data_IF_791502536078
#
_entry.id   IF_791502536078
#
_cell.length_a   1.000
_cell.length_b   1.000
_cell.length_c   1.000
_cell.angle_alpha   90.00
_cell.angle_beta   90.00
_cell.angle_gamma   90.00
#
_symmetry.space_group_name_H-M   'P 1'
#
loop_
_entity.id
_entity.type
_entity.pdbx_description
1 polymer ?
#
# COMPACT_ATOMS: atom_id res chain seq x y z
N UNK A 1 -9.70 -14.49 27.30
CA UNK A 1 -10.27 -13.74 25.85
C UNK A 1 -9.98 -15.04 24.59
N UNK A 2 -9.29 -15.98 24.66
CA UNK A 2 -9.10 -17.01 23.29
C UNK A 2 -10.17 -18.19 22.99
N UNK A 3 -11.07 -18.27 24.18
CA UNK A 3 -12.24 -19.23 24.13
C UNK A 3 -13.44 -18.63 23.18
N UNK A 4 -13.62 -17.22 23.38
CA UNK A 4 -14.70 -16.42 22.28
C UNK A 4 -15.09 -16.27 21.12
N UNK A 5 -13.41 -16.58 20.45
CA UNK A 5 -13.30 -16.59 19.06
C UNK A 5 -13.57 -17.87 18.25
N UNK A 6 -12.95 -19.00 19.71
CA UNK A 6 -12.98 -20.24 18.71
C UNK A 6 -14.68 -20.71 18.90
N UNK A 7 -15.60 -20.29 19.81
CA UNK A 7 -16.85 -21.07 19.28
C UNK A 7 -17.48 -20.03 18.27
N UNK A 8 -17.19 -18.61 17.85
CA UNK A 8 -17.48 -17.79 16.67
C UNK A 8 -17.14 -18.70 15.60
N UNK A 9 -15.93 -19.21 15.69
CA UNK A 9 -15.60 -19.77 14.18
C UNK A 9 -16.38 -21.03 14.11
N UNK A 10 -16.47 -21.98 14.83
CA UNK A 10 -17.08 -23.13 14.95
C UNK A 10 -18.47 -22.82 14.58
N UNK A 11 -19.16 -21.61 15.30
CA UNK A 11 -20.57 -20.87 14.36
C UNK A 11 -20.08 -20.70 12.65
N UNK A 12 -19.59 -20.13 12.78
CA UNK A 12 -19.23 -19.55 11.23
C UNK A 12 -19.10 -20.71 10.39
N UNK A 13 -18.28 -21.91 11.17
CA UNK A 13 -18.06 -23.59 9.98
C UNK A 13 -19.39 -24.35 10.14
N UNK A 14 -19.93 -24.30 11.41
CA UNK A 14 -21.24 -25.09 11.08
C UNK A 14 -22.46 -24.19 10.24
N UNK A 15 -22.32 -23.01 10.39
CA UNK A 15 -23.24 -22.11 9.29
C UNK A 15 -22.71 -22.36 7.79
N UNK A 16 -21.70 -22.37 7.50
CA UNK A 16 -21.16 -22.62 5.67
C UNK A 16 -21.58 -23.82 5.49
N UNK A 17 -21.48 -24.87 6.44
CA UNK A 17 -22.07 -26.40 6.53
C UNK A 17 -23.27 -26.69 6.21
N UNK A 18 -24.06 -26.12 6.84
CA UNK A 18 -25.36 -25.91 6.89
C UNK A 18 -25.66 -25.51 5.74
N UNK A 19 -25.41 -24.39 5.42
CA UNK A 19 -25.85 -23.56 3.68
C UNK A 19 -25.35 -24.54 2.80
N UNK A 20 -23.91 -25.08 2.68
CA UNK A 20 -24.07 -25.97 1.80
C UNK A 20 -24.93 -27.45 1.67
N UNK A 21 -25.14 -27.59 2.86
CA UNK A 21 -25.58 -28.89 2.90
C UNK A 21 -27.43 -28.70 2.39
N UNK A 22 -28.15 -27.41 3.08
CA UNK A 22 -29.15 -26.81 1.93
C UNK A 22 -29.10 -26.67 0.95
N UNK A 23 -28.19 -25.95 0.13
CA UNK A 23 -27.98 -25.84 -1.21
C UNK A 23 -27.99 -27.03 -2.03
N UNK A 24 -27.26 -28.15 -1.40
CA UNK A 24 -27.33 -29.50 -1.90
C UNK A 24 -28.34 -30.05 -2.06
N UNK A 25 -29.34 -30.20 -1.01
CA UNK A 25 -30.37 -30.68 -0.39
C UNK A 25 -31.41 -30.30 -1.94
N UNK A 26 -31.44 -28.44 -1.70
CA UNK A 26 -32.43 -27.78 -2.55
C UNK A 26 -32.02 -28.25 -4.11
N UNK A 27 -30.87 -28.45 -4.41
CA UNK A 27 -30.17 -28.82 -5.78
C UNK A 27 -30.78 -30.67 -6.13
N UNK A 28 -30.51 -31.32 -5.02
CA UNK A 28 -31.05 -32.46 -5.53
C UNK A 28 -32.83 -32.95 -5.10
N UNK A 29 -33.77 -32.21 -4.47
CA UNK A 29 -34.73 -32.25 -4.48
C UNK A 29 -35.96 -31.15 -5.77
N UNK A 30 -35.28 -30.42 -6.30
CA UNK A 30 -35.43 -29.60 -7.75
C UNK A 30 -34.84 -30.46 -8.61
N UNK A 31 -33.75 -31.49 -8.95
CA UNK A 31 -33.45 -32.67 -9.52
C UNK A 31 -35.32 -33.85 -9.94
N UNK A 32 -34.64 -34.49 -8.36
CA UNK A 32 -36.16 -35.09 -7.81
C UNK A 32 -37.40 -35.11 -8.77
N UNK A 33 -38.11 -33.45 -8.40
CA UNK A 33 -39.73 -33.23 -8.77
C UNK A 33 -39.40 -33.03 -10.00
N UNK A 34 -38.36 -32.68 -10.91
CA UNK A 34 -38.06 -32.16 -12.66
C UNK A 34 -37.72 -33.44 -13.12
N UNK A 35 -37.66 -34.96 -12.78
CA UNK A 35 -37.25 -36.32 -13.11
C UNK A 35 -38.55 -36.80 -14.49
N UNK A 36 -39.52 -36.35 -13.64
CA UNK A 36 -40.64 -36.91 -14.23
C UNK A 36 -41.11 -36.29 -15.84
N UNK A 37 -40.56 -34.88 -16.33
CA UNK A 37 -40.87 -33.88 -16.89
C UNK A 37 -39.05 -33.43 -17.48
N UNK A 38 -38.87 -34.07 -18.46
CA UNK A 38 -37.69 -33.81 -19.21
C UNK A 38 -37.55 -32.27 -19.67
N UNK A 39 -38.46 -31.28 -19.83
CA UNK A 39 -38.32 -29.88 -20.18
C UNK A 39 -38.11 -29.16 -18.80
N UNK A 40 -38.85 -29.19 -17.69
CA UNK A 40 -38.66 -28.29 -16.64
C UNK A 40 -36.93 -28.75 -16.22
N UNK A 41 -36.29 -29.87 -16.32
CA UNK A 41 -34.98 -30.14 -15.79
C UNK A 41 -34.16 -29.48 -16.28
N UNK A 42 -33.92 -28.74 -18.03
CA UNK A 42 -33.31 -28.60 -18.55
C UNK A 42 -33.50 -27.08 -18.33
N UNK A 43 -34.35 -26.66 -18.29
CA UNK A 43 -34.87 -25.31 -17.84
C UNK A 43 -33.93 -24.89 -16.35
N UNK A 44 -34.05 -25.81 -16.04
CA UNK A 44 -33.85 -25.62 -14.14
C UNK A 44 -32.22 -25.18 -14.46
N UNK A 45 -31.25 -26.32 -14.71
CA UNK A 45 -30.13 -26.61 -14.90
C UNK A 45 -29.88 -25.38 -15.83
N UNK A 46 -30.08 -24.78 -16.70
CA UNK A 46 -29.93 -23.63 -17.53
C UNK A 46 -30.11 -22.35 -16.50
N UNK A 47 -31.23 -22.24 -16.21
CA UNK A 47 -31.13 -21.43 -15.25
C UNK A 47 -30.00 -21.09 -13.98
N UNK A 48 -29.98 -22.10 -12.90
CA UNK A 48 -28.90 -22.59 -12.22
C UNK A 48 -27.19 -22.23 -12.63
N UNK A 49 -27.21 -22.53 -14.31
CA UNK A 49 -25.85 -22.33 -14.53
C UNK A 49 -25.48 -20.73 -15.18
N UNK A 50 -26.85 -20.52 -15.59
CA UNK A 50 -26.74 -18.81 -16.25
C UNK A 50 -26.71 -17.77 -14.57
N UNK A 51 -26.99 -18.32 -13.31
CA UNK A 51 -26.63 -17.51 -12.17
C UNK A 51 -25.79 -17.94 -12.06
N UNK A 52 -25.63 -18.93 -11.36
CA UNK A 52 -24.03 -19.14 -11.60
C UNK A 52 -22.62 -18.79 -12.21
N UNK A 53 -22.74 -18.91 -13.44
CA UNK A 53 -22.26 -17.97 -14.20
C UNK A 53 -22.07 -16.10 -14.34
N UNK A 54 -22.96 -15.83 -13.65
CA UNK A 54 -23.75 -14.23 -13.47
C UNK A 54 -22.65 -13.83 -12.22
N UNK A 55 -22.99 -15.10 -11.30
CA UNK A 55 -22.54 -14.79 -9.77
C UNK A 55 -20.97 -14.62 -9.86
N UNK A 56 -20.83 -16.01 -10.75
CA UNK A 56 -18.81 -15.73 -10.67
C UNK A 56 -18.68 -15.03 -11.23
N UNK A 57 -19.22 -14.08 -12.73
CA UNK A 57 -18.54 -13.38 -12.94
C UNK A 57 -18.42 -11.86 -12.34
N UNK A 58 -19.71 -11.50 -11.20
CA UNK A 58 -19.57 -10.41 -10.75
C UNK A 58 -18.50 -10.52 -9.51
N UNK A 59 -18.49 -11.91 -9.44
CA UNK A 59 -17.06 -11.94 -8.28
C UNK A 59 -15.82 -11.95 -8.43
N UNK A 60 -15.32 -12.39 -9.78
CA UNK A 60 -14.06 -12.62 -10.33
C UNK A 60 -14.29 -10.45 -10.80
N UNK A 61 -14.73 -10.02 -11.30
CA UNK A 61 -14.97 -8.50 -11.15
C UNK A 61 -14.88 -7.18 -10.80
N UNK A 62 -15.58 -7.92 -9.53
CA UNK A 62 -15.60 -7.29 -7.85
C UNK A 62 -13.82 -7.28 -7.40
N UNK A 63 -13.58 -8.94 -7.50
CA UNK A 63 -12.09 -8.84 -7.03
C UNK A 63 -10.83 -8.06 -8.24
N UNK A 64 -11.67 -8.23 -9.24
CA UNK A 64 -10.25 -7.37 -10.39
C UNK A 64 -10.24 -6.57 -9.55
N UNK A 65 -11.58 -5.42 -9.81
CA UNK A 65 -11.92 -4.06 -9.48
C UNK A 65 -10.75 -3.70 -7.81
N UNK A 66 -10.92 -4.64 -6.81
CA UNK A 66 -10.15 -4.68 -5.69
C UNK A 66 -8.83 -4.22 -6.02
N UNK A 67 -7.97 -5.27 -6.61
CA UNK A 67 -6.84 -5.23 -7.09
C UNK A 67 -6.28 -4.09 -7.25
N UNK A 68 -6.98 -3.83 -8.95
CA UNK A 68 -6.91 -2.50 -9.73
C UNK A 68 -6.61 -1.44 -8.83
N UNK A 69 -7.86 -0.85 -7.59
CA UNK A 69 -7.91 0.37 -7.44
C UNK A 69 -6.83 -0.02 -5.90
N UNK A 70 -6.29 -0.96 -5.31
CA UNK A 70 -5.42 -0.88 -4.56
C UNK A 70 -3.81 -0.61 -5.39
N UNK A 71 -3.92 -1.06 -6.48
CA UNK A 71 -2.46 -0.88 -6.86
C UNK A 71 -2.53 0.49 -7.50
N UNK A 72 -3.54 1.35 -7.98
CA UNK A 72 -3.94 2.82 -8.52
C UNK A 72 -3.44 3.63 -7.11
N UNK A 73 -3.81 3.42 -5.69
CA UNK A 73 -3.37 4.28 -4.37
C UNK A 73 -2.36 3.98 -4.23
N UNK A 74 -1.60 2.57 -4.69
CA UNK A 74 -0.17 2.85 -4.05
C UNK A 74 0.94 3.71 -4.87
N UNK A 75 0.63 3.15 -6.38
CA UNK A 75 1.32 4.15 -7.40
C UNK A 75 1.26 5.59 -6.98
N UNK A 76 0.07 5.95 -6.61
CA UNK A 76 -0.07 7.75 -6.38
C UNK A 76 0.69 7.78 -4.73
N UNK A 77 0.71 7.16 -3.66
CA UNK A 77 1.24 7.37 -2.56
C UNK A 77 3.25 7.30 -3.34
N UNK A 78 3.48 6.39 -3.71
CA UNK A 78 5.15 6.69 -4.71
C UNK A 78 5.30 7.78 -4.88
N UNK A 79 4.22 8.14 -5.94
CA UNK A 79 4.07 9.51 -6.49
C UNK A 79 4.51 10.56 -5.50
N UNK A 80 3.61 10.55 -4.99
CA UNK A 80 3.72 10.94 -3.11
C UNK A 80 4.98 11.11 -2.76
N UNK A 81 5.61 10.59 -2.72
CA UNK A 81 6.55 10.08 -1.95
C UNK A 81 7.53 10.64 -2.56
N UNK A 82 8.25 10.08 -3.84
CA UNK A 82 9.00 10.79 -4.58
C UNK A 82 8.63 12.22 -4.50
N UNK A 83 7.85 13.08 -4.99
CA UNK A 83 7.69 14.13 -5.20
C UNK A 83 8.15 14.91 -3.78
N UNK A 84 7.93 14.13 -3.01
CA UNK A 84 8.44 15.43 -1.48
C UNK A 84 10.16 14.93 -1.56
N UNK A 85 10.72 13.67 -1.51
CA UNK A 85 12.05 13.70 -1.89
C UNK A 85 12.62 14.31 -2.52
N UNK A 86 12.25 14.48 -3.91
CA UNK A 86 12.42 15.15 -4.63
C UNK A 86 12.69 16.88 -4.50
N UNK A 87 11.53 17.55 -3.91
CA UNK A 87 11.00 18.62 -3.80
C UNK A 87 12.19 18.94 -2.67
N UNK A 88 12.98 17.97 -1.68
CA UNK A 88 13.41 18.19 -0.51
C UNK A 88 15.33 18.41 -1.00
N UNK A 89 15.62 17.43 -1.94
CA UNK A 89 17.06 17.19 -2.34
C UNK A 89 16.99 18.50 -2.99
N UNK A 90 16.24 19.19 -3.99
CA UNK A 90 16.39 20.51 -4.65
C UNK A 90 16.44 21.75 -3.71
N UNK A 91 15.21 21.57 -2.79
CA UNK A 91 15.67 22.30 -1.18
C UNK A 91 17.39 22.44 -1.21
N UNK A 92 17.57 21.36 -0.45
CA UNK A 92 19.16 21.49 0.18
C UNK A 92 20.24 21.70 -1.20
N UNK A 93 20.24 21.36 -2.30
CA UNK A 93 21.27 21.58 -3.14
C UNK A 93 21.14 23.41 -3.34
N UNK A 94 19.99 23.92 -3.20
CA UNK A 94 19.98 25.78 -3.85
C UNK A 94 20.26 25.96 -2.15
N UNK A 95 20.12 25.96 -1.12
CA UNK A 95 20.79 26.41 0.03
C UNK A 95 22.60 25.97 -0.11
N UNK A 96 23.28 24.55 -0.70
CA UNK A 96 24.70 24.19 -0.33
C UNK A 96 24.97 25.10 -1.82
N UNK A 97 23.89 25.57 -3.15
CA UNK A 97 24.46 26.43 -3.96
C UNK A 97 25.01 28.03 -3.48
N UNK A 98 23.60 28.21 -2.74
CA UNK A 98 23.87 29.91 -1.85
C UNK A 98 24.89 29.99 -0.97
N UNK A 99 25.38 29.23 -0.49
CA UNK A 99 26.63 29.00 0.62
C UNK A 99 25.79 29.94 2.01
N UNK A 100 24.40 30.01 2.23
CA UNK A 100 24.30 30.84 2.90
C UNK A 100 22.86 30.66 3.62
N UNK A 101 22.45 30.42 4.79
CA UNK A 101 21.15 29.83 5.12
C UNK A 101 20.45 30.81 5.95
N UNK A 102 19.37 31.11 5.28
CA UNK A 102 18.35 32.46 6.08
C UNK A 102 17.38 32.05 7.29
N UNK A 103 16.67 32.64 7.72
CA UNK A 103 15.01 32.26 8.41
C UNK A 103 14.02 31.44 7.73
N UNK A 104 13.89 32.03 6.52
CA UNK A 104 12.98 31.24 5.65
C UNK A 104 13.98 29.89 5.21
N UNK A 105 14.80 29.61 5.13
CA UNK A 105 15.38 28.22 5.11
C UNK A 105 15.42 27.27 5.81
N UNK A 106 15.38 27.97 7.20
CA UNK A 106 15.06 27.28 8.19
C UNK A 106 13.99 27.11 8.67
N UNK A 107 12.46 27.79 8.32
CA UNK A 107 11.78 27.40 8.16
C UNK A 107 10.55 26.41 7.19
N UNK A 108 11.80 26.48 6.14
CA UNK A 108 11.37 25.03 5.29
C UNK A 108 11.95 24.05 5.30
N UNK A 109 12.89 24.02 6.05
CA UNK A 109 13.44 22.98 6.95
C UNK A 109 12.26 21.83 7.22
N UNK A 110 11.77 22.96 8.58
CA UNK A 110 10.91 22.60 9.34
C UNK A 110 9.73 21.55 8.83
N UNK A 111 9.07 22.15 7.59
CA UNK A 111 8.13 21.88 6.42
C UNK A 111 8.75 20.53 5.62
N UNK A 112 9.94 20.68 5.69
CA UNK A 112 9.76 19.29 5.03
C UNK A 112 10.13 17.92 6.55
N UNK A 113 10.30 18.68 7.44
CA UNK A 113 10.48 17.48 8.52
C UNK A 113 9.18 17.19 8.51
N UNK A 114 8.20 18.31 8.88
CA UNK A 114 6.76 17.70 8.93
C UNK A 114 6.04 16.41 7.27
N UNK A 115 6.67 17.03 6.51
CA UNK A 115 6.70 15.87 5.02
C UNK A 115 6.76 14.87 5.02
N UNK A 116 8.03 14.68 5.37
CA UNK A 116 8.78 13.39 5.56
C UNK A 116 8.32 12.54 6.93
N UNK A 117 7.71 13.18 7.71
CA UNK A 117 6.87 12.40 8.75
C UNK A 117 5.78 11.83 8.30
N UNK A 118 5.61 12.66 6.77
CA UNK A 118 3.82 11.91 6.71
C UNK A 118 4.24 10.27 6.02
N UNK A 119 5.37 10.56 4.75
CA UNK A 119 5.73 9.55 3.83
C UNK A 119 6.90 8.74 4.03
N UNK A 120 7.85 9.25 4.81
CA UNK A 120 9.03 8.28 5.03
C UNK A 120 9.14 7.18 5.80
N UNK A 121 9.95 6.10 5.38
CA UNK A 121 9.90 5.16 6.47
C UNK A 121 10.56 5.60 7.78
N UNK A 122 10.99 4.87 8.82
CA UNK A 122 11.49 5.00 9.69
C UNK A 122 13.30 4.58 9.85
N UNK A 123 13.06 4.23 8.86
CA UNK A 123 14.68 4.24 8.65
C UNK A 123 15.62 5.82 8.43
N UNK A 124 14.71 6.00 6.78
CA UNK A 124 14.99 7.13 6.44
C UNK A 124 14.08 8.48 7.18
N UNK A 125 13.67 8.51 8.24
CA UNK A 125 13.56 9.61 9.07
C UNK A 125 14.65 9.34 10.37
N UNK A 126 15.06 7.99 10.69
CA UNK A 126 16.46 8.02 11.48
C UNK A 126 17.50 8.95 10.50
N UNK A 127 17.79 8.46 9.46
CA UNK A 127 18.89 9.64 8.81
C UNK A 127 18.90 10.72 8.70
N UNK A 128 17.53 11.15 8.13
CA UNK A 128 16.95 12.46 8.13
C UNK A 128 17.13 13.36 9.15
N UNK A 129 17.06 12.52 10.55
CA UNK A 129 17.13 13.69 12.08
C UNK A 129 18.90 13.48 12.19
N UNK A 130 19.42 12.48 11.52
CA UNK A 130 21.44 13.00 11.74
C UNK A 130 21.94 13.91 10.74
N UNK A 131 20.92 13.75 9.33
CA UNK A 131 21.21 15.26 8.48
C UNK A 131 20.71 16.57 9.30
N UNK A 132 19.36 16.45 9.63
CA UNK A 132 19.15 17.65 9.97
C UNK A 132 20.27 18.43 11.65
N UNK A 133 20.52 17.77 12.42
CA UNK A 133 21.79 17.67 13.52
C UNK A 133 22.93 18.36 12.24
N UNK A 134 23.53 17.43 11.49
CA UNK A 134 24.80 18.00 10.73
C UNK A 134 24.55 19.60 10.55
N UNK A 135 23.14 19.40 9.48
CA UNK A 135 22.96 20.76 8.84
C UNK A 135 22.19 22.10 9.72
N UNK A 136 22.15 21.61 10.92
CA UNK A 136 21.45 22.66 11.99
C UNK A 136 23.15 23.23 12.89
N UNK A 137 24.58 22.60 13.10
CA UNK A 137 25.47 22.59 13.64
C UNK A 137 25.98 23.56 12.37
N UNK A 138 26.04 23.22 11.02
CA UNK A 138 27.37 23.97 10.00
C UNK A 138 26.26 25.07 10.10
N UNK A 139 24.99 25.34 10.24
CA UNK A 139 24.32 26.37 9.82
C UNK A 139 24.21 27.74 10.72
N UNK A 140 25.00 27.14 11.96
CA UNK A 140 25.15 28.23 13.21
C UNK A 140 25.22 29.23 13.19
N UNK A 141 26.64 29.88 11.85
CA UNK A 141 27.36 30.96 11.61
C UNK A 141 26.59 31.68 10.30
N UNK A 142 25.71 31.41 10.14
CA UNK A 142 25.46 31.72 9.11
C UNK A 142 25.62 31.97 7.17
N UNK A 143 26.77 31.37 7.24
CA UNK A 143 28.10 31.12 6.14
C UNK A 143 28.58 29.49 5.76
N UNK A 144 27.94 29.14 5.56
CA UNK A 144 28.62 27.47 5.06
C UNK A 144 30.40 28.00 4.74
N UNK A 145 30.92 26.90 5.66
CA UNK A 145 32.53 26.65 5.01
C UNK A 145 32.29 25.62 4.10
N UNK A 146 33.81 24.91 3.60
CA UNK A 146 34.02 23.77 2.57
C UNK A 146 33.63 22.86 3.59
N UNK A 147 34.30 22.82 4.69
CA UNK A 147 33.79 21.10 5.52
C UNK A 147 32.72 21.33 5.97
N UNK A 148 32.09 22.00 6.59
CA UNK A 148 30.34 22.34 6.63
C UNK A 148 29.68 21.10 5.70
N UNK A 149 29.92 22.04 4.22
CA UNK A 149 29.28 21.47 2.89
C UNK A 149 29.64 20.20 2.91
N UNK A 150 30.81 19.42 2.43
CA UNK A 150 31.57 18.27 2.76
C UNK A 150 30.50 17.04 4.13
N UNK A 151 30.66 17.66 4.95
CA UNK A 151 29.81 16.94 5.87
C UNK A 151 27.97 16.62 5.60
N UNK A 152 27.41 17.91 5.21
CA UNK A 152 26.34 17.79 4.17
C UNK A 152 26.30 16.65 3.42
N UNK A 153 26.87 17.34 2.32
CA UNK A 153 26.98 16.27 1.19
C UNK A 153 27.20 14.83 1.65
N UNK A 154 27.86 14.59 2.64
CA UNK A 154 28.18 13.02 2.93
C UNK A 154 26.63 12.34 3.52
N UNK A 155 26.43 13.20 4.56
CA UNK A 155 24.77 12.74 5.15
C UNK A 155 23.57 12.47 3.88
N UNK A 156 23.72 13.53 3.21
CA UNK A 156 22.77 13.37 2.02
C UNK A 156 22.77 12.21 0.75
N UNK A 157 24.22 12.31 0.44
CA UNK A 157 24.53 10.77 0.34
C UNK A 157 23.70 9.45 1.17
N UNK A 158 24.27 9.50 2.43
CA UNK A 158 23.38 8.28 2.06
C UNK A 158 22.22 8.24 2.74
N UNK A 159 21.60 9.34 3.00
CA UNK A 159 20.12 9.57 3.06
C UNK A 159 19.36 9.13 2.03
N UNK A 160 20.13 9.83 0.41
CA UNK A 160 19.54 9.44 -0.97
C UNK A 160 19.66 7.73 -1.25
N UNK A 161 20.77 6.59 -0.09
CA UNK A 161 20.72 5.48 -0.47
C UNK A 161 19.19 4.80 0.05
N UNK A 162 19.22 5.74 1.29
CA UNK A 162 18.24 5.32 1.76
C UNK A 162 16.64 5.30 1.52
N UNK A 163 16.66 6.08 0.70
CA UNK A 163 15.28 7.16 0.05
C UNK A 163 15.35 5.85 -1.52
N UNK A 164 16.11 5.66 -1.73
CA UNK A 164 16.13 4.72 -3.12
C UNK A 164 15.65 3.58 -2.51
N UNK A 165 15.93 2.79 -1.82
CA UNK A 165 15.55 1.53 -0.52
C UNK A 165 14.18 1.80 -0.36
N UNK A 166 13.63 2.73 0.55
CA UNK A 166 12.50 2.79 0.78
C UNK A 166 11.50 3.10 -0.57
N UNK A 167 11.90 3.53 -1.39
CA UNK A 167 11.31 3.64 -2.66
C UNK A 167 11.27 2.24 -3.54
N UNK A 168 12.11 1.61 -3.93
CA UNK A 168 12.63 0.09 -4.53
C UNK A 168 11.15 -0.81 -3.67
N UNK A 169 11.79 -0.62 -2.29
CA UNK A 169 11.00 -1.82 -1.03
C UNK A 169 9.61 -1.49 -1.46
N UNK A 170 9.09 -0.54 -1.58
CA UNK A 170 7.53 -0.39 -2.00
C UNK A 170 7.24 -1.01 -3.12
N UNK A 171 8.11 -0.55 -4.23
CA UNK A 171 7.50 -1.07 -5.58
C UNK A 171 7.66 -2.38 -5.96
N UNK A 172 8.43 -3.05 -5.26
CA UNK A 172 8.63 -4.59 -5.14
C UNK A 172 7.70 -5.48 -4.25
N UNK A 173 7.45 -4.81 -2.86
CA UNK A 173 6.37 -5.42 -2.13
C UNK A 173 4.92 -5.31 -2.94
N UNK A 174 4.34 -4.54 -3.72
CA UNK A 174 3.32 -4.07 -4.80
C UNK A 174 3.09 -5.10 -5.86
N UNK A 175 4.38 -5.45 -6.52
CA UNK A 175 4.46 -6.50 -7.47
C UNK A 175 4.26 -7.81 -6.78
N UNK A 176 5.01 -8.00 -5.55
CA UNK A 176 4.41 -9.76 -4.58
C UNK A 176 3.19 -9.27 -4.38
N UNK A 177 2.65 -8.26 -4.03
CA UNK A 177 1.18 -8.52 -3.80
C UNK A 177 -0.11 -8.79 -4.86
N UNK A 178 0.52 -8.68 -6.29
CA UNK A 178 -0.21 -8.27 -7.05
C UNK A 178 -0.63 -9.86 -7.77
N UNK A 179 0.96 -10.62 -7.15
CA UNK A 179 1.46 -12.19 -7.94
C UNK A 179 0.24 -13.03 -7.05
N UNK A 180 0.65 -12.85 -5.67
CA UNK A 180 -0.30 -13.54 -4.64
C UNK A 180 -1.75 -13.53 -4.49
N UNK A 181 -2.86 -12.53 -4.92
CA UNK A 181 -4.08 -12.37 -5.41
C UNK A 181 -4.66 -13.03 -6.11
N UNK A 182 -3.49 -13.26 -7.39
CA UNK A 182 -4.68 -14.10 -8.58
C UNK A 182 -4.09 -15.29 -8.94
N UNK A 183 -3.76 -15.69 -7.90
CA UNK A 183 -3.34 -17.39 -7.54
C UNK A 183 -4.81 -17.94 -6.56
#
# INVERSE_FOLDING_TARGET
MKRRSETRQLAYLLLTLGTLAFGYFFLRLAYGLSAQWPFTQEIVVTALGTIATVVITALLLNQQTRVELQKEQSIKFIELKKDVYSAFIDFIEAILLKRTVNAEDRLKMQFFSHRLAIVASPEVLAQYNRFQKAFYQASHDTRLDANDSDAITQELAELSVLIRLDLIGELDADQHVSQSQIS
#
